data_IF_667204906110
#
_entry.id   IF_667204906110
#
_cell.length_a   1.000
_cell.length_b   1.000
_cell.length_c   1.000
_cell.angle_alpha   90.00
_cell.angle_beta   90.00
_cell.angle_gamma   90.00
#
_symmetry.space_group_name_H-M   'P 1'
#
loop_
_entity.id
_entity.type
_entity.pdbx_description
1 polymer ?
#
# COMPACT_ATOMS: atom_id res chain seq x y z
N UNK A 1 7.94 36.65 25.04
CA UNK A 1 9.04 35.79 25.16
C UNK A 1 8.60 34.22 24.62
N UNK A 2 9.16 33.60 23.18
CA UNK A 2 8.73 32.31 23.43
C UNK A 2 9.22 31.12 23.87
N UNK A 3 8.50 30.22 24.50
CA UNK A 3 8.61 29.03 25.45
C UNK A 3 9.85 28.59 24.55
N UNK A 4 10.74 27.35 25.15
CA UNK A 4 11.80 26.72 24.21
C UNK A 4 10.67 25.61 23.42
N UNK A 5 9.73 25.39 24.38
CA UNK A 5 8.44 24.19 23.61
C UNK A 5 7.41 25.15 22.09
N UNK A 6 7.89 26.13 22.09
CA UNK A 6 7.17 26.87 20.94
C UNK A 6 8.14 26.63 19.90
N UNK A 7 9.37 26.51 19.80
CA UNK A 7 10.44 26.35 19.14
C UNK A 7 10.65 24.94 18.76
N UNK A 8 10.62 24.40 19.41
CA UNK A 8 10.32 23.04 18.98
C UNK A 8 9.77 21.95 18.46
N UNK A 9 8.46 22.44 18.63
CA UNK A 9 7.24 22.29 17.75
C UNK A 9 7.09 22.80 16.02
N UNK A 10 7.74 23.78 16.07
CA UNK A 10 7.74 24.39 14.72
C UNK A 10 8.85 23.63 14.00
N UNK A 11 9.53 23.62 14.85
CA UNK A 11 10.68 22.61 14.18
C UNK A 11 10.25 20.97 13.93
N UNK A 12 9.65 20.65 14.99
CA UNK A 12 8.96 19.95 14.53
C UNK A 12 7.84 19.42 13.03
N UNK A 13 7.52 20.57 13.30
CA UNK A 13 6.06 20.44 11.96
C UNK A 13 6.92 20.69 10.69
N UNK A 14 7.99 21.52 10.89
CA UNK A 14 8.67 21.67 9.38
C UNK A 14 9.53 21.00 9.29
N UNK A 15 10.20 19.84 9.78
CA UNK A 15 10.81 18.61 9.62
C UNK A 15 9.74 17.40 9.28
N UNK A 16 8.64 17.17 9.87
CA UNK A 16 7.64 16.55 9.13
C UNK A 16 7.00 16.90 7.99
N UNK A 17 7.08 18.17 7.18
CA UNK A 17 6.20 19.05 6.10
C UNK A 17 7.46 18.75 5.49
N UNK A 18 8.84 18.69 5.89
CA UNK A 18 10.30 18.35 5.27
C UNK A 18 10.08 16.85 4.25
N UNK A 19 9.79 15.92 5.47
CA UNK A 19 9.70 14.70 5.19
C UNK A 19 8.48 14.13 4.52
N UNK A 20 7.50 14.69 4.48
CA UNK A 20 6.32 14.31 3.53
C UNK A 20 6.34 15.09 2.29
N UNK A 21 7.22 16.05 1.90
CA UNK A 21 7.30 16.41 0.58
C UNK A 21 8.09 16.02 -0.06
N UNK A 22 9.76 14.64 0.67
CA UNK A 22 10.50 13.95 -0.24
C UNK A 22 9.64 12.56 -0.15
N UNK A 23 8.95 12.58 0.48
CA UNK A 23 7.57 11.40 -0.11
C UNK A 23 7.35 11.47 -1.22
N UNK A 24 6.36 12.17 -1.80
CA UNK A 24 5.55 12.52 -2.85
C UNK A 24 6.63 12.58 -4.16
N UNK A 25 8.24 12.50 -4.00
CA UNK A 25 8.64 12.29 -5.45
C UNK A 25 8.97 11.04 -6.00
N UNK A 26 8.36 10.17 -5.13
CA UNK A 26 8.67 8.47 -5.51
C UNK A 26 7.88 8.24 -5.77
N UNK A 27 6.15 8.43 -5.60
CA UNK A 27 4.37 8.21 -5.93
C UNK A 27 4.51 7.81 -7.58
N UNK A 28 3.90 7.25 -8.00
CA UNK A 28 3.34 7.00 -8.86
C UNK A 28 2.25 8.01 -9.46
N UNK A 29 2.02 8.41 -10.90
CA UNK A 29 1.05 9.94 -10.64
C UNK A 29 -0.29 9.73 -10.60
N UNK A 30 -0.68 8.46 -10.09
CA UNK A 30 -1.93 7.99 -10.17
C UNK A 30 -2.28 8.42 -8.37
N UNK A 31 -1.50 9.05 -7.92
CA UNK A 31 -1.45 9.03 -5.82
C UNK A 31 -1.34 10.27 -5.72
N UNK A 32 -0.91 11.82 -6.56
CA UNK A 32 -1.14 12.93 -6.15
C UNK A 32 -2.41 13.83 -5.63
N UNK A 33 -2.47 13.12 -4.44
CA UNK A 33 -3.90 13.83 -3.78
C UNK A 33 -3.96 14.99 -3.26
N UNK A 34 -4.67 15.35 -3.92
CA UNK A 34 -4.43 17.11 -4.02
C UNK A 34 -5.53 16.92 -2.49
N UNK A 35 -4.73 17.49 -1.08
CA UNK A 35 -5.80 17.24 0.15
C UNK A 35 -5.70 15.90 0.50
N UNK A 36 -5.21 16.05 2.32
CA UNK A 36 -5.65 14.26 2.30
C UNK A 36 -6.75 14.62 3.13
N UNK A 37 -7.75 14.15 2.22
CA UNK A 37 -9.04 13.00 2.96
C UNK A 37 -9.02 11.87 2.52
N UNK A 38 -9.01 10.82 3.08
CA UNK A 38 -9.50 9.56 2.62
C UNK A 38 -10.57 8.70 3.62
N UNK A 39 -11.56 8.66 3.28
CA UNK A 39 -12.60 8.03 3.91
C UNK A 39 -12.42 6.55 3.91
N UNK A 40 -12.52 5.96 4.86
CA UNK A 40 -12.51 4.49 4.71
C UNK A 40 -12.17 3.96 6.70
N UNK A 41 -13.06 2.87 7.11
CA UNK A 41 -13.09 2.32 8.16
C UNK A 41 -11.75 1.64 8.89
N UNK A 42 -11.23 2.19 10.09
CA UNK A 42 -9.97 2.02 10.18
C UNK A 42 -9.12 3.15 10.54
N UNK A 43 -9.30 4.19 10.68
CA UNK A 43 -8.41 5.88 11.47
C UNK A 43 -8.16 5.52 13.09
N UNK A 44 -7.40 4.78 13.67
CA UNK A 44 -6.82 5.02 14.86
C UNK A 44 -6.54 6.65 15.37
N UNK A 45 -7.67 7.03 16.26
CA UNK A 45 -7.33 8.63 16.59
C UNK A 45 -6.60 8.77 17.74
N UNK A 46 -5.17 9.72 17.83
CA UNK A 46 -5.17 9.83 18.85
C UNK A 46 -4.97 11.28 19.26
N UNK A 47 -5.99 11.58 19.85
CA UNK A 47 -5.90 12.93 20.23
C UNK A 47 -4.98 13.24 21.62
N UNK A 48 -4.73 14.59 20.94
CA UNK A 48 -4.20 15.24 22.29
C UNK A 48 -4.88 16.60 22.63
N UNK A 49 -5.55 16.41 24.15
CA UNK A 49 -6.85 17.45 24.28
C UNK A 49 -6.21 18.29 25.03
N UNK A 50 -6.01 19.79 24.75
CA UNK A 50 -5.68 20.69 25.52
C UNK A 50 -6.78 22.05 26.20
N UNK A 51 -7.33 21.90 27.22
CA UNK A 51 -7.70 22.98 27.90
C UNK A 51 -7.20 24.05 28.38
N UNK A 52 -7.22 25.03 28.16
CA UNK A 52 -6.98 26.27 28.63
C UNK A 52 -8.34 27.23 28.69
N UNK A 53 -7.91 27.85 30.23
CA UNK A 53 -8.70 28.74 30.97
C UNK A 53 -8.41 30.21 30.07
N UNK A 54 -9.22 30.84 29.98
CA UNK A 54 -9.38 32.06 29.53
C UNK A 54 -9.77 33.14 30.56
N UNK A 55 -9.19 34.29 31.03
CA UNK A 55 -10.30 35.03 32.18
C UNK A 55 -10.63 36.42 30.97
N UNK A 56 -11.94 36.49 30.65
CA UNK A 56 -12.35 37.64 29.85
C UNK A 56 -12.44 38.92 31.20
N UNK A 57 -12.69 40.09 30.68
CA UNK A 57 -12.53 40.78 31.46
C UNK A 57 -13.28 41.31 32.37
N UNK A 58 -12.96 41.90 33.70
CA UNK A 58 -14.40 42.01 34.33
C UNK A 58 -15.11 43.39 34.05
N UNK A 59 -16.56 43.11 33.53
CA UNK A 59 -17.31 44.53 34.19
C UNK A 59 -18.06 44.59 34.85
N UNK A 60 -17.83 45.34 35.91
CA UNK A 60 -18.58 45.79 36.99
C UNK A 60 -19.65 46.81 37.03
N UNK A 61 -20.69 45.90 37.57
CA UNK A 61 -22.17 46.76 37.10
C UNK A 61 -22.20 47.45 38.99
N UNK A 62 -22.14 48.49 38.89
CA UNK A 62 -22.63 48.92 40.18
C UNK A 62 -24.02 49.32 40.59
N UNK A 63 -24.86 48.47 41.33
CA UNK A 63 -26.12 49.52 41.90
C UNK A 63 -26.75 49.38 43.39
N UNK A 64 -26.52 50.39 43.81
CA UNK A 64 -26.61 50.68 45.74
C UNK A 64 -28.04 50.09 45.99
N UNK A 65 -27.58 49.05 46.27
CA UNK A 65 -28.88 47.98 47.52
C UNK A 65 -28.51 46.96 48.07
N UNK A 66 -27.86 46.27 47.41
CA UNK A 66 -27.33 44.61 47.49
C UNK A 66 -26.04 44.56 47.81
N UNK A 67 -25.81 43.43 48.20
CA UNK A 67 -24.51 42.94 48.75
C UNK A 67 -23.93 41.91 46.97
N UNK A 68 -22.26 43.03 46.60
CA UNK A 68 -22.07 42.46 45.70
C UNK A 68 -21.50 40.98 45.09
N UNK A 69 -22.37 40.12 44.40
CA UNK A 69 -22.20 38.88 43.85
C UNK A 69 -21.44 38.87 42.79
N UNK A 70 -20.05 38.70 42.46
CA UNK A 70 -19.63 37.60 41.45
C UNK A 70 -19.91 37.00 40.72
N UNK A 71 -20.22 36.76 39.35
CA UNK A 71 -20.72 35.52 38.81
C UNK A 71 -19.77 35.30 38.20
N UNK A 72 -19.12 34.23 38.20
CA UNK A 72 -18.02 33.72 36.71
C UNK A 72 -18.95 32.14 36.31
N UNK A 73 -19.27 32.82 35.33
CA UNK A 73 -19.52 31.80 33.60
C UNK A 73 -17.86 31.69 32.71
N UNK A 74 -18.00 30.45 33.13
CA UNK A 74 -16.96 29.68 32.15
C UNK A 74 -17.32 29.46 31.32
N UNK A 75 -16.65 29.58 29.55
CA UNK A 75 -16.97 28.79 28.41
C UNK A 75 -15.81 27.49 28.26
N UNK A 76 -16.08 26.46 28.07
CA UNK A 76 -15.30 25.67 27.82
C UNK A 76 -15.02 26.00 26.19
N UNK A 77 -13.70 26.13 25.41
CA UNK A 77 -13.48 26.15 24.29
C UNK A 77 -12.32 24.63 24.11
N UNK A 78 -12.67 23.35 23.18
CA UNK A 78 -11.89 22.20 23.09
C UNK A 78 -11.33 22.71 21.87
N UNK A 79 -10.02 22.99 21.07
CA UNK A 79 -9.21 22.68 19.76
C UNK A 79 -9.10 20.97 19.94
N UNK A 80 -9.47 20.65 19.40
CA UNK A 80 -8.91 18.75 19.07
C UNK A 80 -8.18 18.76 17.57
N UNK A 81 -6.55 18.61 17.36
CA UNK A 81 -6.19 18.30 16.21
C UNK A 81 -6.17 17.18 16.00
N UNK A 82 -7.10 16.80 15.22
CA UNK A 82 -6.84 15.22 14.50
C UNK A 82 -5.53 14.64 13.59
N UNK A 83 -4.51 14.34 14.26
CA UNK A 83 -3.58 13.86 13.27
C UNK A 83 -3.65 12.49 12.42
N UNK A 84 -4.23 12.25 11.68
CA UNK A 84 -4.67 11.26 10.76
C UNK A 84 -3.70 10.53 10.16
N UNK A 85 -2.77 9.82 10.75
CA UNK A 85 -1.82 8.75 10.58
C UNK A 85 -2.65 7.83 9.91
N UNK A 86 -2.29 7.53 8.14
CA UNK A 86 -2.72 7.01 7.31
C UNK A 86 -1.44 5.78 6.98
N UNK A 87 -1.93 4.88 7.65
CA UNK A 87 -1.34 3.27 7.27
C UNK A 87 -1.84 3.44 5.74
N UNK A 88 -0.91 3.47 4.88
CA UNK A 88 -0.82 3.11 3.67
C UNK A 88 -0.52 1.49 3.48
N UNK A 89 -1.33 0.90 4.20
CA UNK A 89 -1.05 -0.56 3.60
C UNK A 89 -1.83 -0.97 1.88
N UNK A 90 -0.10 -1.25 1.44
CA UNK A 90 -0.32 -1.57 -0.06
C UNK A 90 -1.18 -2.89 -0.33
N UNK A 91 -2.61 -2.51 -0.43
CA UNK A 91 -3.46 -3.52 -0.84
C UNK A 91 -2.84 -4.52 -1.78
N UNK A 92 -2.73 -5.90 -1.50
CA UNK A 92 -2.04 -7.19 -2.37
C UNK A 92 -3.09 -7.39 -3.44
N UNK A 93 -3.34 -7.12 -4.93
CA UNK A 93 -4.19 -7.09 -5.58
C UNK A 93 -4.21 -8.44 -6.20
N UNK A 94 -3.60 -9.03 -6.22
CA UNK A 94 -3.09 -10.61 -6.78
C UNK A 94 -3.13 -11.26 -5.38
N UNK A 95 -4.25 -12.79 -5.09
CA UNK A 95 -4.79 -13.43 -3.99
C UNK A 95 -3.40 -14.23 -3.72
N UNK A 96 -3.13 -14.70 -2.34
CA UNK A 96 -2.07 -15.41 -1.92
C UNK A 96 -2.23 -16.40 -3.04
N UNK A 97 -3.49 -17.48 -3.02
CA UNK A 97 -3.42 -18.71 -3.05
C UNK A 97 -3.32 -18.87 -5.21
N UNK A 98 -3.83 -17.53 -5.83
CA UNK A 98 -3.41 -16.89 -7.28
C UNK A 98 -2.09 -16.86 -7.32
N UNK A 99 -1.42 -16.09 -6.27
CA UNK A 99 0.54 -16.20 -7.24
C UNK A 99 0.84 -17.71 -6.68
N UNK A 100 0.44 -18.53 -5.44
CA UNK A 100 0.58 -20.06 -5.33
C UNK A 100 0.78 -20.73 -7.00
N UNK A 101 -0.56 -20.51 -7.10
CA UNK A 101 -0.74 -21.44 -8.79
C UNK A 101 -0.30 -20.87 -9.89
N UNK A 102 0.28 -19.33 -9.94
CA UNK A 102 1.31 -19.17 -11.11
C UNK A 102 2.76 -19.49 -11.03
N UNK A 103 2.85 -19.79 -9.21
CA UNK A 103 4.44 -20.05 -8.66
C UNK A 103 4.58 -21.58 -9.51
N UNK A 104 3.32 -22.65 -9.25
CA UNK A 104 2.94 -23.76 -9.35
C UNK A 104 3.73 -23.88 -10.90
N UNK A 105 2.79 -23.66 -11.92
CA UNK A 105 2.72 -23.55 -12.94
C UNK A 105 4.27 -22.89 -14.11
N UNK A 106 5.25 -22.15 -13.47
CA UNK A 106 6.06 -21.55 -13.86
C UNK A 106 7.21 -22.54 -13.36
N UNK A 107 7.44 -22.62 -12.17
CA UNK A 107 8.48 -23.86 -11.61
C UNK A 107 8.33 -25.06 -10.62
N UNK A 108 6.69 -25.37 -10.65
CA UNK A 108 6.26 -26.09 -9.14
C UNK A 108 6.76 -25.73 -8.31
N UNK A 109 6.92 -24.41 -8.06
CA UNK A 109 7.08 -23.41 -6.87
C UNK A 109 8.42 -23.79 -6.04
N UNK A 110 9.28 -24.45 -6.54
CA UNK A 110 10.10 -24.83 -6.22
C UNK A 110 11.48 -23.52 -5.79
N UNK A 111 11.24 -23.02 -4.42
CA UNK A 111 11.67 -22.19 -4.35
C UNK A 111 13.70 -22.84 -3.83
N UNK A 112 14.10 -23.59 -3.69
CA UNK A 112 15.10 -23.91 -4.17
C UNK A 112 15.89 -23.81 -6.03
N UNK A 113 15.13 -23.23 -6.70
CA UNK A 113 15.11 -22.10 -8.01
C UNK A 113 15.34 -20.81 -8.04
N UNK A 114 16.42 -20.53 -6.90
CA UNK A 114 16.95 -19.11 -6.71
C UNK A 114 17.91 -18.60 -7.60
N UNK A 115 17.98 -19.27 -8.73
CA UNK A 115 18.49 -19.07 -9.51
C UNK A 115 18.41 -18.45 -11.14
N UNK A 116 19.21 -17.75 -11.92
CA UNK A 116 18.75 -17.55 -12.84
C UNK A 116 19.40 -17.96 -13.93
N UNK A 117 18.61 -18.33 -14.90
CA UNK A 117 18.51 -19.46 -16.19
C UNK A 117 19.11 -18.42 -17.52
N UNK A 118 19.30 -18.91 -18.42
CA UNK A 118 19.84 -18.40 -19.30
C UNK A 118 20.89 -16.73 -19.69
N UNK A 119 21.98 -16.90 -19.16
CA UNK A 119 22.39 -15.58 -19.05
C UNK A 119 22.00 -14.92 -17.78
N UNK A 120 21.18 -15.34 -16.66
CA UNK A 120 20.37 -14.18 -15.85
C UNK A 120 19.11 -13.42 -16.55
N UNK A 121 18.89 -14.03 -17.78
CA UNK A 121 17.76 -13.22 -18.05
C UNK A 121 16.35 -13.57 -17.81
N UNK A 122 16.39 -14.76 -16.64
CA UNK A 122 14.81 -15.63 -16.28
C UNK A 122 15.77 -15.98 -15.05
N UNK A 123 14.61 -15.21 -13.58
CA UNK A 123 15.27 -15.67 -12.75
C UNK A 123 13.93 -15.96 -11.76
N UNK A 124 14.65 -16.86 -10.87
CA UNK A 124 13.66 -17.18 -9.24
C UNK A 124 12.36 -17.73 -9.83
N UNK A 125 11.49 -18.34 -8.89
CA UNK A 125 10.22 -19.20 -8.77
C UNK A 125 8.95 -18.81 -9.60
N UNK A 126 8.95 -17.23 -10.17
CA UNK A 126 8.17 -17.09 -11.05
C UNK A 126 8.48 -16.32 -12.39
N UNK A 127 9.97 -17.21 -12.58
CA UNK A 127 10.72 -17.04 -13.82
C UNK A 127 10.76 -15.28 -14.72
N UNK A 128 10.81 -14.96 -13.23
CA UNK A 128 10.71 -13.20 -13.75
C UNK A 128 11.98 -12.60 -14.88
N UNK A 129 11.33 -12.34 -15.79
CA UNK A 129 12.26 -11.48 -16.55
C UNK A 129 12.97 -9.88 -16.26
N UNK A 130 14.09 -9.55 -16.89
CA UNK A 130 14.46 -8.44 -16.58
C UNK A 130 13.41 -7.06 -16.70
N UNK A 131 12.97 -6.82 -18.15
CA UNK A 131 11.78 -6.24 -18.75
C UNK A 131 10.22 -6.34 -17.81
N UNK A 132 10.31 -7.69 -17.33
CA UNK A 132 8.70 -7.77 -16.47
C UNK A 132 8.96 -7.10 -15.15
N UNK A 133 10.42 -7.18 -14.57
CA UNK A 133 10.74 -6.72 -13.21
C UNK A 133 10.67 -4.81 -13.37
N UNK A 134 11.14 -4.32 -14.45
CA UNK A 134 11.50 -2.83 -14.70
C UNK A 134 9.98 -2.52 -14.72
N UNK A 135 9.21 -2.97 -15.69
CA UNK A 135 8.08 -2.69 -15.68
C UNK A 135 7.10 -2.75 -14.33
N UNK A 136 7.57 -3.35 -13.64
CA UNK A 136 6.82 -3.79 -12.08
C UNK A 136 7.35 -2.38 -10.96
N UNK A 137 8.41 -1.72 -11.72
CA UNK A 137 8.78 -0.59 -11.42
C UNK A 137 10.52 -0.43 -10.62
N UNK A 138 10.52 -1.80 -11.04
CA UNK A 138 12.36 -2.16 -10.16
C UNK A 138 12.25 -2.46 -8.46
N UNK A 139 11.96 -3.16 -8.27
CA UNK A 139 11.46 -3.38 -6.67
C UNK A 139 12.75 -3.92 -6.34
N UNK A 140 13.24 -3.29 -5.49
CA UNK A 140 14.76 -4.09 -4.79
C UNK A 140 14.74 -4.48 -3.64
N UNK A 141 15.69 -5.45 -2.60
CA UNK A 141 15.60 -6.08 -1.68
C UNK A 141 16.42 -5.42 -0.63
N UNK A 142 16.25 -5.45 0.43
CA UNK A 142 17.19 -4.27 1.44
C UNK A 142 16.99 -2.83 0.81
N UNK A 143 16.59 -2.16 0.23
CA UNK A 143 16.66 -1.01 -0.07
C UNK A 143 17.99 -0.52 -1.15
N UNK A 144 18.39 -1.62 -1.64
CA UNK A 144 19.46 -1.25 -2.73
C UNK A 144 19.02 -0.53 -3.31
N UNK A 145 19.68 -0.28 -4.08
CA UNK A 145 19.76 0.68 -5.66
C UNK A 145 19.14 0.10 -6.93
N UNK A 146 17.87 0.17 -7.11
CA UNK A 146 17.51 0.01 -8.44
C UNK A 146 18.61 -0.13 -9.54
N UNK A 147 19.30 0.78 -9.27
CA UNK A 147 20.44 1.04 -10.73
C UNK A 147 21.42 -0.30 -10.30
N UNK A 148 21.74 -0.61 -9.29
CA UNK A 148 22.86 -1.94 -8.99
C UNK A 148 22.78 -2.67 -10.13
N UNK A 149 23.97 -3.27 -10.94
CA UNK A 149 24.01 -4.26 -12.08
C UNK A 149 23.38 -5.81 -11.55
N UNK A 150 23.06 -5.78 -10.16
CA UNK A 150 22.47 -7.27 -9.89
C UNK A 150 21.18 -7.07 -9.06
N UNK A 151 20.55 -5.78 -8.72
CA UNK A 151 19.15 -5.39 -8.30
C UNK A 151 18.07 -6.69 -8.95
N UNK A 152 17.86 -6.77 -10.13
CA UNK A 152 16.99 -7.93 -10.67
C UNK A 152 16.95 -9.07 -10.44
N UNK A 153 18.69 -9.46 -10.35
CA UNK A 153 18.67 -11.14 -9.72
C UNK A 153 18.67 -11.19 -8.41
N UNK A 154 18.95 -10.45 -7.67
CA UNK A 154 18.98 -10.47 -6.06
C UNK A 154 17.19 -10.24 -5.67
N UNK A 155 16.57 -9.43 -6.78
CA UNK A 155 15.23 -9.35 -6.49
C UNK A 155 14.60 -10.39 -6.92
N UNK A 156 14.53 -11.08 -7.71
CA UNK A 156 13.52 -12.02 -8.38
C UNK A 156 13.98 -13.27 -8.29
N UNK A 157 15.16 -13.38 -7.52
CA UNK A 157 15.62 -14.98 -6.99
C UNK A 157 15.13 -15.14 -5.61
N UNK A 158 14.87 -13.85 -4.65
CA UNK A 158 14.13 -13.56 -3.46
C UNK A 158 12.74 -14.26 -3.22
N UNK A 159 12.12 -14.70 -2.82
CA UNK A 159 10.80 -14.59 -2.63
C UNK A 159 9.84 -13.55 -2.40
N UNK A 160 10.20 -13.33 -1.65
CA UNK A 160 9.48 -11.85 -1.05
C UNK A 160 9.24 -10.48 -2.36
N UNK A 161 10.46 -10.82 -2.50
CA UNK A 161 11.23 -9.46 -3.94
C UNK A 161 9.88 -9.83 -5.04
N UNK A 162 10.43 -11.32 -5.17
CA UNK A 162 9.14 -11.87 -6.37
C UNK A 162 8.30 -11.65 -6.42
N UNK A 163 7.41 -12.06 -5.16
CA UNK A 163 6.24 -11.67 -4.90
C UNK A 163 5.54 -10.26 -5.02
N UNK A 164 6.48 -9.39 -4.85
CA UNK A 164 6.61 -7.74 -5.00
C UNK A 164 6.33 -7.69 -6.26
N UNK A 165 7.47 -8.37 -6.79
CA UNK A 165 7.19 -7.88 -8.39
C UNK A 165 5.93 -8.51 -8.85
N UNK A 166 5.52 -9.27 -8.71
CA UNK A 166 4.20 -9.72 -9.41
C UNK A 166 3.28 -8.75 -8.94
N UNK A 167 2.93 -8.36 -8.23
CA UNK A 167 2.14 -7.39 -7.21
C UNK A 167 2.18 -6.11 -7.95
N UNK A 168 3.46 -5.69 -8.09
CA UNK A 168 3.68 -4.12 -8.55
C UNK A 168 3.01 -4.59 -10.29
N UNK A 169 3.64 -5.18 -11.18
CA UNK A 169 3.36 -5.65 -12.30
C UNK A 169 1.86 -5.91 -12.90
N UNK A 170 1.36 -6.86 -11.94
CA UNK A 170 -0.55 -6.75 -12.08
C UNK A 170 -0.94 -5.23 -11.92
N UNK A 171 -0.93 -4.41 -10.81
CA UNK A 171 -1.76 -3.24 -10.51
C UNK A 171 -1.43 -2.66 -11.49
N UNK A 172 0.14 -2.33 -12.34
CA UNK A 172 0.14 -1.39 -13.96
C UNK A 172 -0.48 -2.07 -14.70
N UNK A 173 -0.78 -3.62 -14.95
CA UNK A 173 -1.03 -3.95 -16.09
C UNK A 173 -3.06 -4.67 -15.79
N UNK A 174 -3.09 -4.63 -14.88
CA UNK A 174 -4.03 -5.48 -14.64
C UNK A 174 -5.32 -5.34 -16.17
N UNK A 175 -5.74 -5.94 -16.44
CA UNK A 175 -7.17 -5.82 -17.27
C UNK A 175 -8.12 -7.44 -17.43
N UNK A 176 -9.01 -6.98 -17.96
CA UNK A 176 -9.73 -8.62 -18.35
C UNK A 176 -8.93 -9.03 -19.66
N UNK A 177 -8.56 -10.29 -20.24
CA UNK A 177 -7.76 -10.61 -20.99
C UNK A 177 -8.44 -11.59 -21.38
N UNK A 178 -9.56 -12.14 -21.09
CA UNK A 178 -10.08 -13.63 -21.66
C UNK A 178 -12.12 -13.05 -21.90
N UNK A 179 -12.00 -11.82 -21.93
CA UNK A 179 -13.45 -11.00 -22.20
C UNK A 179 -14.77 -11.56 -21.10
N UNK A 180 -14.55 -12.09 -20.43
CA UNK A 180 -15.54 -12.11 -19.63
C UNK A 180 -16.32 -11.29 -18.64
N UNK A 181 -15.33 -10.18 -18.65
CA UNK A 181 -15.67 -8.94 -17.44
C UNK A 181 -15.35 -8.82 -16.30
N UNK A 182 -14.67 -9.98 -15.99
CA UNK A 182 -14.08 -10.27 -14.08
C UNK A 182 -13.02 -9.99 -14.46
N UNK A 183 -11.84 -9.06 -14.00
CA UNK A 183 -10.87 -9.43 -13.81
C UNK A 183 -10.42 -10.17 -12.65
N UNK A 184 -9.88 -11.58 -12.89
CA UNK A 184 -9.51 -12.15 -11.80
C UNK A 184 -8.17 -13.25 -12.28
N UNK A 185 -8.05 -14.61 -11.12
CA UNK A 185 -6.84 -15.02 -10.88
C UNK A 185 -6.08 -15.46 -12.77
N UNK A 186 -7.15 -15.95 -13.77
CA UNK A 186 -7.01 -16.21 -15.15
C UNK A 186 -6.23 -14.99 -15.83
N UNK A 187 -6.35 -14.40 -15.85
CA UNK A 187 -6.31 -12.79 -16.76
C UNK A 187 -5.02 -12.63 -15.88
N UNK A 188 -4.59 -12.53 -14.19
CA UNK A 188 -3.22 -12.06 -13.78
C UNK A 188 -2.29 -13.57 -14.23
N UNK A 189 -3.12 -14.63 -14.58
CA UNK A 189 -2.06 -15.96 -14.70
C UNK A 189 -1.33 -15.35 -16.23
N UNK A 190 -2.56 -15.12 -17.34
CA UNK A 190 -1.96 -14.99 -18.42
C UNK A 190 -1.27 -13.41 -19.09
N UNK A 191 -1.80 -12.48 -18.01
CA UNK A 191 -0.81 -11.07 -18.14
C UNK A 191 0.85 -11.83 -17.41
N UNK A 192 0.77 -12.74 -16.66
CA UNK A 192 2.17 -13.11 -16.07
C UNK A 192 3.38 -13.57 -16.63
N UNK A 193 2.39 -14.65 -18.18
CA UNK A 193 2.80 -16.00 -18.59
C UNK A 193 3.20 -15.27 -19.96
N UNK A 194 2.54 -14.50 -20.83
CA UNK A 194 2.32 -13.87 -21.78
C UNK A 194 3.06 -12.13 -21.80
N UNK A 195 2.82 -11.89 -20.71
CA UNK A 195 2.94 -10.37 -20.79
C UNK A 195 1.84 -9.26 -20.97
N UNK A 196 2.37 -8.37 -20.92
CA UNK A 196 0.98 -6.98 -20.84
C UNK A 196 0.12 -6.99 -22.12
N UNK A 197 0.43 -7.07 -23.21
CA UNK A 197 0.22 -6.89 -24.47
C UNK A 197 -0.33 -8.40 -25.07
N UNK A 198 -0.31 -9.50 -24.87
CA UNK A 198 -0.36 -10.52 -25.46
C UNK A 198 -1.23 -11.61 -24.71
N UNK A 199 -1.41 -11.13 -23.95
CA UNK A 199 -2.74 -11.52 -22.25
C UNK A 199 -4.04 -12.25 -22.96
N UNK A 200 -4.50 -12.26 -24.69
CA UNK A 200 -5.55 -12.39 -24.80
C UNK A 200 -5.13 -13.93 -25.83
N UNK A 201 -3.99 -14.05 -25.92
CA UNK A 201 -3.42 -15.46 -26.47
C UNK A 201 -3.93 -16.39 -25.56
N UNK A 202 -3.62 -17.79 -26.09
CA UNK A 202 -3.75 -18.89 -25.60
C UNK A 202 -2.23 -19.16 -24.53
N UNK A 203 -2.60 -19.72 -23.35
CA UNK A 203 -1.45 -20.15 -22.61
C UNK A 203 -0.73 -21.41 -22.97
N UNK A 204 0.51 -21.60 -23.35
CA UNK A 204 1.65 -22.36 -23.32
C UNK A 204 0.94 -23.71 -22.29
N UNK A 205 0.67 -24.99 -23.28
CA UNK A 205 0.09 -26.06 -22.47
C UNK A 205 0.55 -26.86 -21.46
N UNK A 206 1.70 -26.62 -21.00
CA UNK A 206 2.25 -27.39 -19.60
C UNK A 206 2.26 -25.73 -18.51
N UNK A 207 1.96 -25.18 -18.84
CA UNK A 207 1.77 -23.90 -18.13
C UNK A 207 0.16 -23.91 -17.63
N UNK A 208 -0.99 -23.61 -18.47
CA UNK A 208 -1.70 -23.91 -18.27
C UNK A 208 -2.40 -25.23 -17.42
N UNK A 209 -2.01 -26.30 -18.17
CA UNK A 209 -2.33 -27.31 -17.29
C UNK A 209 -1.97 -27.74 -16.03
N UNK A 210 -0.85 -27.04 -15.47
CA UNK A 210 -0.31 -27.23 -14.35
C UNK A 210 -1.22 -25.50 -13.29
N UNK A 211 -1.39 -24.58 -14.45
CA UNK A 211 -1.84 -23.96 -13.06
C UNK A 211 -3.37 -24.08 -12.95
N UNK A 212 -3.85 -24.52 -14.16
CA UNK A 212 -5.59 -25.09 -13.76
C UNK A 212 -5.56 -26.01 -12.80
N UNK A 213 -4.42 -27.17 -13.15
CA UNK A 213 -4.94 -28.31 -11.46
C UNK A 213 -4.73 -27.49 -10.05
N UNK A 214 -3.76 -26.59 -9.96
CA UNK A 214 -3.44 -26.09 -9.06
C UNK A 214 -4.31 -25.07 -8.88
N UNK A 215 -5.41 -24.45 -9.49
CA UNK A 215 -6.48 -23.50 -9.11
C UNK A 215 -7.60 -24.70 -9.11
N UNK A 216 -7.75 -26.01 -9.37
CA UNK A 216 -8.99 -26.75 -9.11
C UNK A 216 -9.05 -26.87 -7.72
N UNK A 217 -7.54 -27.13 -7.61
CA UNK A 217 -7.41 -27.60 -5.61
C UNK A 217 -7.40 -26.88 -5.12
N UNK A 218 -7.11 -25.28 -5.07
CA UNK A 218 -6.90 -24.24 -4.29
C UNK A 218 -8.15 -23.12 -4.10
N UNK A 219 -8.76 -23.00 -5.81
CA UNK A 219 -9.50 -21.78 -5.66
C UNK A 219 -10.94 -21.99 -6.02
N UNK A 220 -11.13 -23.52 -6.19
CA UNK A 220 -12.82 -23.81 -6.02
C UNK A 220 -13.50 -23.88 -4.82
N UNK A 221 -12.42 -24.32 -3.65
CA UNK A 221 -13.20 -23.94 -2.31
C UNK A 221 -13.64 -22.96 -1.84
N UNK A 222 -13.79 -22.01 -2.52
CA UNK A 222 -14.35 -20.23 -2.51
C UNK A 222 -15.63 -20.23 -2.33
N UNK A 223 -15.69 -21.18 -3.55
CA UNK A 223 -17.25 -20.91 -4.57
C UNK A 223 -18.32 -22.02 -3.12
N UNK A 224 -17.54 -23.03 -2.74
CA UNK A 224 -18.01 -23.84 -1.90
C UNK A 224 -18.88 -23.23 -0.51
N UNK A 225 -17.38 -22.72 0.29
CA UNK A 225 -17.85 -22.27 1.42
C UNK A 225 -18.39 -20.76 2.00
N UNK A 226 -18.61 -20.21 0.49
CA UNK A 226 -19.47 -19.14 0.72
C UNK A 226 -21.52 -19.60 0.58
N UNK A 227 -21.53 -21.18 0.68
CA UNK A 227 -23.14 -21.18 0.72
C UNK A 227 -23.63 -21.36 2.64
N UNK A 228 -22.01 -21.79 3.19
CA UNK A 228 -22.76 -21.90 4.53
C UNK A 228 -22.47 -21.09 5.88
N UNK A 229 -22.15 -19.49 5.28
CA UNK A 229 -22.38 -18.19 6.28
C UNK A 229 -23.45 -17.35 5.78
#
# INVERSE_FOLDING_TARGET
>A
MATLGDVLITVFVFLLHRYCSSVQQNLPVNQQCLGCICAGEGCGSFGITWTYWADFAKRTVKNESVQSYTAYANVRVTFSVHLCFGFIEGQNLVPSKCLFCICEAATGCNFNFNYCTFNSKVCGPFRITKPYWEGAGSPTFLEESSNSTSAFTRCASNLHCSIKTVQMFMTKNKRDCNGDGIINCDDFAAIHQLGKYDCHEDLPQDFASSYQECKRILLKDEAANQKES
#
